data_IF_612561855343
#
_entry.id   IF_612561855343
#
_cell.length_a   1.000
_cell.length_b   1.000
_cell.length_c   1.000
_cell.angle_alpha   90.00
_cell.angle_beta   90.00
_cell.angle_gamma   90.00
#
_symmetry.space_group_name_H-M   'P 1'
#
loop_
_entity.id
_entity.type
_entity.pdbx_description
1 polymer ?
#
# COMPACT_ATOMS: atom_id res chain seq x y z
N UNK A 1 -7.91 -5.65 -31.96
CA UNK A 1 -7.11 -6.43 -31.28
C UNK A 1 -6.29 -7.81 -31.37
N UNK A 2 -6.78 -8.72 -31.91
CA UNK A 2 -6.48 -9.76 -32.82
C UNK A 2 -5.03 -10.11 -32.75
N UNK A 3 -4.56 -9.24 -33.51
CA UNK A 3 -3.22 -9.45 -33.88
C UNK A 3 -2.61 -9.43 -32.76
N UNK A 4 -2.27 -8.25 -31.89
CA UNK A 4 -1.76 -8.33 -30.53
C UNK A 4 -1.96 -9.05 -29.60
N UNK A 5 -3.38 -9.78 -29.35
CA UNK A 5 -3.53 -10.86 -28.63
C UNK A 5 -2.71 -12.45 -29.02
N UNK A 6 -2.68 -12.42 -30.75
CA UNK A 6 -1.88 -13.39 -30.93
C UNK A 6 -0.32 -13.31 -30.77
N UNK A 7 0.35 -11.86 -30.88
CA UNK A 7 1.74 -11.86 -30.77
C UNK A 7 1.80 -12.18 -28.47
N UNK A 8 1.04 -12.23 -27.62
CA UNK A 8 0.97 -12.53 -26.89
C UNK A 8 0.76 -14.14 -26.56
N UNK A 9 -0.03 -14.70 -27.19
CA UNK A 9 0.08 -16.12 -27.10
C UNK A 9 0.69 -17.08 -28.10
N UNK A 10 1.44 -16.40 -28.37
CA UNK A 10 2.62 -17.01 -29.28
C UNK A 10 3.92 -16.86 -28.42
N UNK A 11 4.17 -16.09 -27.54
CA UNK A 11 5.37 -16.05 -26.68
C UNK A 11 5.99 -14.84 -26.96
N UNK A 12 5.95 -13.72 -27.70
CA UNK A 12 6.60 -12.77 -28.22
C UNK A 12 7.09 -12.28 -26.68
N UNK A 13 8.29 -11.79 -26.48
CA UNK A 13 9.22 -11.55 -25.63
C UNK A 13 9.09 -10.41 -25.05
N UNK A 14 8.52 -9.74 -25.91
CA UNK A 14 8.38 -8.06 -26.33
C UNK A 14 7.82 -7.29 -27.79
N UNK A 15 6.27 -7.24 -27.50
CA UNK A 15 5.73 -6.10 -28.16
C UNK A 15 5.65 -4.99 -27.88
N UNK A 16 5.84 -3.98 -28.80
CA UNK A 16 5.35 -2.17 -28.49
C UNK A 16 4.90 -2.09 -29.64
N UNK A 17 3.70 -1.34 -29.40
CA UNK A 17 2.70 -0.86 -30.33
C UNK A 17 2.25 0.57 -30.25
N UNK A 18 2.39 1.24 -31.08
CA UNK A 18 2.17 2.80 -30.68
C UNK A 18 0.76 2.69 -31.73
N UNK A 19 -0.26 3.56 -31.20
CA UNK A 19 -2.11 3.49 -31.80
C UNK A 19 -2.49 4.87 -31.01
N UNK A 20 -3.47 5.19 -32.45
CA UNK A 20 -4.50 6.66 -32.60
C UNK A 20 -6.12 5.46 -31.48
N UNK A 21 -5.84 4.45 -31.84
CA UNK A 21 -6.84 3.47 -31.71
C UNK A 21 -7.46 3.46 -29.90
N UNK A 22 -8.70 4.06 -29.15
CA UNK A 22 -8.97 4.29 -28.08
C UNK A 22 -9.13 3.03 -26.93
N UNK A 23 -9.88 2.69 -28.18
CA UNK A 23 -9.92 0.84 -27.44
C UNK A 23 -9.02 0.04 -27.00
N UNK A 24 -8.20 -0.15 -28.05
CA UNK A 24 -7.20 -0.88 -27.50
C UNK A 24 -6.26 -0.46 -25.85
N UNK A 25 -6.98 1.11 -25.30
CA UNK A 25 -6.35 1.67 -23.91
C UNK A 25 -7.05 0.58 -22.55
N UNK A 26 -8.21 -0.16 -23.59
CA UNK A 26 -8.60 -0.98 -22.18
C UNK A 26 -7.64 -2.67 -22.48
N UNK A 27 -7.35 -2.97 -23.24
CA UNK A 27 -6.53 -4.64 -23.62
C UNK A 27 -5.59 -4.60 -22.02
N UNK A 28 -5.29 -3.62 -21.20
CA UNK A 28 -4.26 -3.72 -19.98
C UNK A 28 -5.28 -4.64 -19.25
N UNK A 29 -6.28 -4.41 -19.21
CA UNK A 29 -7.71 -4.40 -18.28
C UNK A 29 -8.29 -6.03 -18.31
N UNK A 30 -8.60 -5.93 -19.79
CA UNK A 30 -8.64 -7.61 -19.93
C UNK A 30 -7.98 -8.59 -19.79
N UNK A 31 -6.67 -8.24 -20.39
CA UNK A 31 -5.39 -9.01 -20.21
C UNK A 31 -4.45 -8.79 -19.53
N UNK A 32 -3.82 -9.26 -18.42
CA UNK A 32 -2.87 -9.11 -18.19
C UNK A 32 -1.27 -9.11 -18.76
N UNK A 33 -0.90 -9.65 -19.77
CA UNK A 33 0.07 -9.34 -20.71
C UNK A 33 0.59 -8.14 -21.60
N UNK A 34 -0.89 -7.19 -21.30
CA UNK A 34 -0.68 -5.85 -21.87
C UNK A 34 -0.48 -4.79 -20.74
N UNK A 35 0.07 -3.65 -20.82
CA UNK A 35 0.36 -2.55 -20.44
C UNK A 35 0.21 -1.90 -20.74
N UNK A 36 -0.30 -0.38 -20.34
CA UNK A 36 -0.03 0.80 -21.53
C UNK A 36 0.68 2.02 -21.06
N UNK A 37 1.39 2.23 -22.19
CA UNK A 37 2.37 3.78 -21.67
C UNK A 37 1.66 4.61 -22.88
N UNK A 38 2.23 6.05 -22.11
CA UNK A 38 2.12 7.17 -23.46
C UNK A 38 3.81 8.13 -23.05
N UNK A 39 3.54 8.93 -24.04
CA UNK A 39 4.34 9.76 -23.91
C UNK A 39 4.13 11.09 -22.88
N UNK A 40 4.51 11.82 -22.09
CA UNK A 40 4.43 13.05 -21.82
C UNK A 40 4.24 13.94 -22.45
N UNK A 41 2.99 14.90 -22.12
CA UNK A 41 2.80 16.00 -23.51
C UNK A 41 3.02 17.51 -22.19
N UNK A 42 3.48 18.40 -22.63
CA UNK A 42 3.30 19.47 -22.13
C UNK A 42 2.64 20.13 -22.41
N UNK A 43 0.88 20.41 -22.06
CA UNK A 43 -0.29 21.02 -22.33
C UNK A 43 -0.08 22.42 -22.30
N UNK A 44 0.39 22.85 -21.59
CA UNK A 44 0.82 24.29 -21.80
C UNK A 44 1.54 24.94 -22.98
N UNK A 45 2.99 24.17 -23.05
CA UNK A 45 3.90 24.78 -24.05
C UNK A 45 3.08 23.79 -25.87
N UNK A 46 2.38 22.93 -25.42
CA UNK A 46 2.13 22.20 -26.30
C UNK A 46 3.45 21.22 -27.14
N UNK A 47 4.37 21.05 -26.56
CA UNK A 47 5.34 19.92 -26.67
C UNK A 47 5.22 18.87 -25.74
N UNK A 48 5.94 17.48 -27.01
CA UNK A 48 6.67 16.15 -26.05
C UNK A 48 7.91 16.28 -25.60
N UNK A 49 7.95 15.84 -24.18
CA UNK A 49 8.72 16.13 -23.28
C UNK A 49 9.16 14.80 -23.45
N UNK A 50 9.02 13.84 -24.13
CA UNK A 50 9.90 12.78 -24.89
C UNK A 50 10.25 11.39 -23.35
N UNK A 51 9.55 12.07 -22.87
CA UNK A 51 9.07 11.09 -21.17
C UNK A 51 8.08 9.77 -21.74
N UNK A 52 8.21 8.87 -21.22
CA UNK A 52 7.69 7.53 -21.10
C UNK A 52 6.79 7.86 -19.72
N UNK A 53 5.65 7.87 -19.41
CA UNK A 53 4.62 7.07 -18.57
C UNK A 53 3.79 6.12 -18.75
N UNK A 54 4.67 4.79 -18.22
CA UNK A 54 4.52 3.66 -17.82
C UNK A 54 2.85 3.36 -17.03
N UNK A 55 2.27 2.27 -17.27
CA UNK A 55 0.67 2.27 -16.40
C UNK A 55 -0.22 3.45 -16.68
N UNK A 56 0.24 4.25 -17.25
CA UNK A 56 -0.78 5.58 -17.77
C UNK A 56 -1.44 5.53 -19.44
N UNK A 57 -2.53 5.29 -19.50
CA UNK A 57 -3.30 5.78 -20.60
C UNK A 57 -3.05 6.65 -21.50
N UNK A 58 -2.41 6.85 -22.78
CA UNK A 58 -2.15 8.64 -23.13
C UNK A 58 -3.73 9.05 -23.71
N UNK A 59 -3.54 10.15 -23.43
CA UNK A 59 -4.99 11.67 -23.55
C UNK A 59 -4.20 11.59 -24.95
N UNK A 60 -6.14 11.79 -25.95
CA UNK A 60 -5.36 12.61 -27.00
C UNK A 60 -6.20 13.85 -27.24
N UNK A 61 -4.34 14.62 -27.41
CA UNK A 61 -4.57 16.19 -27.17
C UNK A 61 -4.66 17.05 -28.70
N UNK A 62 -5.65 16.36 -29.77
CA UNK A 62 -5.32 16.69 -31.24
C UNK A 62 -6.48 18.01 -31.59
N UNK A 63 -7.71 17.85 -30.50
CA UNK A 63 -8.16 19.55 -30.38
C UNK A 63 -7.63 20.42 -30.04
N UNK A 64 -6.78 20.29 -28.70
CA UNK A 64 -6.02 21.35 -28.22
C UNK A 64 -5.15 21.73 -29.17
N UNK A 65 -4.28 21.07 -29.78
CA UNK A 65 -3.36 21.55 -31.03
C UNK A 65 -4.10 22.22 -32.01
N UNK A 66 -5.10 21.78 -32.60
CA UNK A 66 -5.63 22.24 -33.80
C UNK A 66 -6.48 23.68 -32.86
N UNK A 67 -6.71 23.82 -31.50
CA UNK A 67 -6.67 25.38 -30.97
C UNK A 67 -5.75 26.15 -31.20
N UNK A 68 -4.70 25.70 -31.05
CA UNK A 68 -3.60 26.72 -30.85
C UNK A 68 -2.86 26.80 -32.60
N UNK A 69 -2.94 25.82 -33.02
CA UNK A 69 -2.55 26.59 -34.51
C UNK A 69 -3.85 27.02 -35.68
N UNK A 70 -4.74 27.88 -34.59
CA UNK A 70 -5.66 28.90 -34.88
C UNK A 70 -6.81 28.24 -35.80
N UNK A 71 -7.27 27.05 -35.62
CA UNK A 71 -8.69 26.70 -36.06
C UNK A 71 -9.96 27.35 -35.24
N UNK A 72 -10.61 27.93 -36.06
CA UNK A 72 -12.10 28.44 -35.94
C UNK A 72 -12.48 27.67 -34.51
N UNK A 73 -13.12 28.97 -34.07
CA UNK A 73 -13.55 28.63 -32.64
C UNK A 73 -15.10 27.83 -32.85
N UNK A 74 -15.70 27.82 -33.84
CA UNK A 74 -16.98 27.10 -34.16
C UNK A 74 -16.87 25.99 -34.44
N UNK A 75 -15.91 25.49 -35.15
CA UNK A 75 -15.16 23.75 -35.57
C UNK A 75 -14.88 23.41 -33.98
N UNK A 76 -14.11 23.67 -33.30
CA UNK A 76 -13.64 23.40 -32.25
C UNK A 76 -14.66 23.07 -31.11
N UNK A 77 -15.45 23.74 -31.22
CA UNK A 77 -16.40 23.89 -30.59
C UNK A 77 -17.59 22.45 -30.78
N UNK A 78 -17.82 22.40 -32.29
CA UNK A 78 -18.73 21.17 -32.73
C UNK A 78 -17.43 19.79 -32.52
N UNK A 79 -16.65 20.11 -32.83
CA UNK A 79 -15.20 18.64 -32.23
C UNK A 79 -15.13 18.31 -30.85
N UNK A 80 -15.29 19.22 -29.83
CA UNK A 80 -15.60 18.70 -28.52
C UNK A 80 -17.02 18.27 -28.47
N UNK A 81 -17.74 18.84 -28.71
CA UNK A 81 -19.40 18.26 -28.67
C UNK A 81 -18.94 16.44 -29.28
N UNK A 82 -18.92 16.13 -30.34
CA UNK A 82 -18.64 15.07 -31.18
C UNK A 82 -17.54 14.16 -30.42
N UNK A 83 -16.91 14.60 -30.08
CA UNK A 83 -15.76 14.20 -29.30
C UNK A 83 -15.89 13.51 -27.82
N UNK A 84 -16.93 14.60 -27.51
CA UNK A 84 -16.69 14.19 -25.58
C UNK A 84 -17.79 13.09 -26.00
N UNK A 85 -18.98 12.81 -26.63
CA UNK A 85 -19.82 11.86 -26.93
C UNK A 85 -19.39 10.56 -26.80
N UNK A 86 -18.52 10.80 -28.03
CA UNK A 86 -17.39 9.24 -28.28
C UNK A 86 -16.31 8.87 -27.07
N UNK A 87 -15.73 9.91 -26.53
CA UNK A 87 -14.63 9.87 -25.52
C UNK A 87 -15.54 9.03 -24.02
N UNK A 88 -16.65 9.62 -23.59
CA UNK A 88 -17.65 9.18 -22.40
C UNK A 88 -17.52 8.11 -22.45
N UNK A 89 -17.93 7.31 -23.67
CA UNK A 89 -18.26 5.69 -23.53
C UNK A 89 -16.76 5.01 -23.30
N UNK A 90 -16.08 5.01 -23.90
CA UNK A 90 -14.51 4.76 -23.80
C UNK A 90 -13.85 4.52 -22.50
N UNK A 91 -13.88 5.89 -21.63
CA UNK A 91 -13.54 6.26 -20.70
C UNK A 91 -14.42 5.67 -19.32
N UNK A 92 -16.07 5.76 -19.58
CA UNK A 92 -16.82 5.08 -18.64
C UNK A 92 -16.77 3.61 -18.27
N UNK A 93 -16.20 2.65 -19.90
CA UNK A 93 -15.89 1.33 -19.61
C UNK A 93 -14.56 1.25 -18.94
N UNK A 94 -13.49 2.09 -19.20
CA UNK A 94 -12.13 2.33 -18.12
C UNK A 94 -12.45 2.40 -16.80
N UNK A 95 -13.49 3.55 -16.25
CA UNK A 95 -13.62 3.57 -15.25
C UNK A 95 -14.49 2.22 -14.12
N UNK A 96 -15.53 1.74 -15.02
CA UNK A 96 -16.01 0.60 -14.72
C UNK A 96 -15.04 -0.46 -14.80
N UNK A 97 -13.81 -0.67 -15.44
CA UNK A 97 -13.40 -1.98 -15.43
C UNK A 97 -12.78 -1.76 -14.24
N UNK A 98 -11.67 -0.56 -13.99
CA UNK A 98 -11.17 -0.30 -13.08
C UNK A 98 -11.65 -0.32 -11.44
N UNK A 99 -13.30 0.16 -11.47
CA UNK A 99 -13.44 -0.10 -10.36
C UNK A 99 -13.96 -1.47 -9.86
N UNK A 100 -14.50 -2.36 -10.88
CA UNK A 100 -14.28 -3.68 -10.56
C UNK A 100 -13.09 -4.67 -10.11
N UNK A 101 -11.91 -3.92 -10.64
CA UNK A 101 -10.58 -5.02 -10.38
C UNK A 101 -10.76 -3.99 -9.18
N UNK A 102 -10.79 -3.10 -8.44
CA UNK A 102 -10.12 -1.93 -7.18
C UNK A 102 -11.42 -3.01 -6.47
N UNK A 103 -12.45 -3.48 -6.74
CA UNK A 103 -13.28 -4.08 -5.73
C UNK A 103 -13.15 -5.23 -5.31
N UNK A 104 -12.80 -6.42 -6.65
CA UNK A 104 -11.96 -7.63 -6.55
C UNK A 104 -11.10 -7.45 -5.93
N UNK A 105 -9.93 -6.63 -5.31
CA UNK A 105 -8.85 -6.78 -4.71
C UNK A 105 -8.81 -6.59 -3.48
N UNK A 106 -9.82 -5.41 -2.75
CA UNK A 106 -10.07 -5.33 -1.51
C UNK A 106 -11.19 -6.43 -1.09
N UNK A 107 -11.68 -7.26 -2.27
CA UNK A 107 -12.73 -8.49 -1.48
C UNK A 107 -11.62 -9.61 -1.32
N UNK A 108 -10.58 -9.76 -2.05
CA UNK A 108 -9.57 -11.11 -2.10
C UNK A 108 -8.49 -10.47 -0.87
N UNK A 109 -8.94 -9.19 -0.32
CA UNK A 109 -8.12 -9.22 0.57
C UNK A 109 -8.96 -9.09 2.06
N UNK A 110 -10.06 -8.93 2.02
CA UNK A 110 -10.59 -9.02 3.18
C UNK A 110 -11.14 -10.35 3.46
N UNK A 111 -11.33 -11.10 2.32
CA UNK A 111 -11.49 -12.86 2.40
C UNK A 111 -10.30 -13.23 3.04
N UNK A 112 -8.87 -12.80 2.51
CA UNK A 112 -7.68 -13.37 3.08
C UNK A 112 -7.42 -13.59 5.00
N UNK A 113 -7.59 -11.77 5.31
CA UNK A 113 -7.73 -11.39 6.53
C UNK A 113 -8.96 -12.35 6.98
N UNK A 114 -9.87 -12.69 6.40
CA UNK A 114 -10.66 -13.59 7.23
C UNK A 114 -10.36 -14.94 7.58
N UNK A 115 -9.55 -15.43 6.64
CA UNK A 115 -8.98 -16.95 6.85
C UNK A 115 -8.16 -16.93 7.51
N UNK A 116 -7.27 -16.07 7.84
CA UNK A 116 -6.27 -15.85 8.71
C UNK A 116 -6.37 -15.50 10.35
N UNK A 117 -7.71 -14.38 10.31
CA UNK A 117 -8.33 -14.37 12.35
C UNK A 117 -8.85 -15.60 12.58
N UNK A 118 -9.65 -16.38 11.29
CA UNK A 118 -10.38 -17.68 11.49
C UNK A 118 -9.07 -18.84 12.24
N UNK A 119 -8.11 -18.72 10.86
CA UNK A 119 -6.78 -19.88 11.63
C UNK A 119 -5.95 -19.25 12.96
N UNK A 120 -6.05 -18.30 13.25
CA UNK A 120 -5.65 -17.61 14.33
C UNK A 120 -6.35 -18.09 15.34
N UNK A 121 -8.01 -17.90 15.24
CA UNK A 121 -8.55 -18.45 16.54
C UNK A 121 -8.76 -19.66 16.86
N UNK A 122 -8.30 -20.91 16.28
CA UNK A 122 -8.74 -22.43 16.04
C UNK A 122 -6.85 -22.65 17.16
N UNK A 123 -5.99 -21.95 16.13
CA UNK A 123 -4.63 -22.14 16.91
C UNK A 123 -4.56 -21.75 18.29
N UNK A 124 -5.20 -20.61 18.68
CA UNK A 124 -5.23 -20.10 19.90
C UNK A 124 -5.72 -20.82 20.76
N UNK A 125 -7.27 -21.53 20.59
CA UNK A 125 -7.97 -22.44 21.05
C UNK A 125 -7.24 -23.60 21.84
N UNK A 126 -6.64 -24.22 20.52
CA UNK A 126 -6.02 -25.29 20.63
C UNK A 126 -4.76 -25.15 21.52
N UNK A 127 -4.00 -23.99 21.91
CA UNK A 127 -3.00 -24.13 23.07
C UNK A 127 -3.34 -23.83 24.17
N UNK A 128 -4.75 -22.90 23.98
CA UNK A 128 -5.30 -22.97 25.46
C UNK A 128 -6.00 -24.45 26.10
N UNK A 129 -6.63 -25.11 25.13
CA UNK A 129 -7.17 -26.85 25.79
C UNK A 129 -5.66 -27.64 26.23
N UNK A 130 -4.21 -27.42 25.04
CA UNK A 130 -3.34 -28.46 25.41
C UNK A 130 -2.35 -27.45 26.72
N UNK A 131 -2.58 -26.57 27.31
CA UNK A 131 -2.16 -25.77 28.48
C UNK A 131 -2.82 -26.17 29.33
N UNK A 132 -4.34 -26.14 29.09
CA UNK A 132 -5.14 -26.24 30.83
C UNK A 132 -5.35 -28.18 30.64
N UNK A 133 -4.87 -28.82 30.01
CA UNK A 133 -4.83 -30.37 30.40
C UNK A 133 -3.45 -30.52 31.07
N UNK A 134 -2.36 -30.06 30.53
CA UNK A 134 -0.97 -30.02 31.28
C UNK A 134 -1.25 -29.47 32.79
N UNK A 135 -1.78 -28.50 33.22
CA UNK A 135 -2.22 -27.94 34.20
C UNK A 135 -2.99 -28.79 35.25
N UNK A 136 -3.85 -29.23 34.88
CA UNK A 136 -4.70 -30.65 35.49
C UNK A 136 -3.72 -31.95 35.79
N UNK A 137 -2.90 -32.22 35.52
CA UNK A 137 -2.12 -33.66 35.63
C UNK A 137 -1.53 -33.11 36.24
N UNK A 138 -0.83 -32.08 37.10
CA UNK A 138 0.24 -32.11 38.16
C UNK A 138 -0.40 -31.85 39.30
N UNK A 139 -1.41 -31.92 39.91
CA UNK A 139 -1.57 -32.02 41.45
C UNK A 139 -2.24 -33.22 41.58
N UNK A 140 -1.37 -34.16 41.53
CA UNK A 140 -1.25 -35.14 43.46
C UNK A 140 0.18 -35.34 43.73
N UNK A 141 0.46 -35.47 44.64
CA UNK A 141 0.72 -36.31 45.91
C UNK A 141 1.22 -35.18 46.89
N UNK A 142 0.82 -35.43 48.07
CA UNK A 142 1.30 -34.97 49.04
C UNK A 142 1.09 -33.82 50.29
N UNK A 143 -0.33 -33.79 50.74
CA UNK A 143 -0.17 -33.19 52.13
C UNK A 143 0.53 -33.14 53.14
N UNK A 144 1.16 -32.17 53.56
CA UNK A 144 1.60 -32.48 55.25
C UNK A 144 0.84 -30.67 55.83
N UNK A 145 -0.26 -30.89 56.83
CA UNK A 145 -0.69 -30.05 57.29
C UNK A 145 0.57 -29.67 58.80
N UNK A 146 0.46 -28.31 58.86
CA UNK A 146 0.63 -27.91 60.22
C UNK A 146 0.46 -26.28 60.17
N UNK A 147 -0.59 -26.09 61.20
CA UNK A 147 -1.03 -24.90 61.88
C UNK A 147 -0.19 -24.43 62.72
N UNK A 148 -0.54 -22.69 62.56
CA UNK A 148 -0.50 -21.69 63.91
C UNK A 148 -0.80 -20.72 63.26
N UNK A 149 -1.71 -19.94 63.95
CA UNK A 149 -2.19 -18.28 64.08
C UNK A 149 -0.78 -17.42 64.30
N UNK A 150 -0.76 -16.37 63.18
CA UNK A 150 -0.80 -15.30 64.15
C UNK A 150 -1.11 -13.69 63.05
N UNK A 151 -1.48 -13.00 63.47
CA UNK A 151 -2.14 -11.35 63.67
C UNK A 151 -1.23 -10.81 63.04
N UNK A 152 -2.18 -9.46 62.03
CA UNK A 152 -1.84 -8.09 61.70
C UNK A 152 -0.76 -7.95 61.49
N UNK A 153 -0.37 -7.18 60.01
CA UNK A 153 0.27 -6.01 59.84
C UNK A 153 1.38 -4.90 61.16
N UNK A 154 2.55 -4.41 60.56
CA UNK A 154 2.42 -3.49 59.48
C UNK A 154 3.93 -2.79 58.82
N UNK A 155 3.33 -1.92 57.72
CA UNK A 155 4.10 -1.28 57.24
C UNK A 155 6.14 -0.80 57.07
N UNK A 156 6.25 -0.45 56.33
CA UNK A 156 8.03 0.85 55.70
C UNK A 156 9.09 -0.07 55.71
N UNK A 157 10.32 0.02 55.36
CA UNK A 157 10.55 1.09 54.32
C UNK A 157 11.85 0.94 53.84
N UNK A 158 12.70 1.58 53.03
CA UNK A 158 13.94 1.98 52.73
C UNK A 158 15.03 1.19 52.63
N UNK A 159 15.66 0.91 51.02
CA UNK A 159 17.12 1.26 51.14
C UNK A 159 18.20 -0.06 50.70
N UNK A 160 18.40 0.01 49.38
CA UNK A 160 19.77 -0.61 49.72
C UNK A 160 20.08 -1.33 48.10
N UNK A 161 20.72 -0.56 47.28
CA UNK A 161 21.53 -0.96 46.17
C UNK A 161 21.98 -2.30 46.33
N UNK A 162 22.69 -2.63 44.97
CA UNK A 162 22.36 -2.66 43.42
C UNK A 162 22.27 -4.35 42.91
N UNK A 163 22.14 -4.83 42.19
CA UNK A 163 21.72 -6.08 41.64
C UNK A 163 23.03 -5.96 40.30
N UNK A 164 23.35 -6.77 39.89
CA UNK A 164 24.14 -6.14 38.49
C UNK A 164 23.64 -6.37 37.28
N UNK A 165 24.00 -5.50 36.30
CA UNK A 165 23.77 -4.61 35.32
C UNK A 165 23.49 -5.81 33.82
N UNK A 166 22.03 -6.59 33.80
CA UNK A 166 22.50 -6.87 32.50
C UNK A 166 22.02 -5.68 31.29
N UNK A 167 22.70 -5.10 30.66
CA UNK A 167 22.62 -3.58 29.96
C UNK A 167 21.80 -4.03 28.82
N UNK A 168 20.51 -3.94 28.84
CA UNK A 168 20.00 -3.60 28.02
C UNK A 168 19.71 -2.57 27.30
N UNK A 169 20.59 -2.06 26.34
CA UNK A 169 20.70 -0.93 25.88
C UNK A 169 19.19 -0.96 24.87
N UNK A 170 17.93 -0.12 25.51
CA UNK A 170 17.29 0.34 24.89
C UNK A 170 17.72 1.41 23.93
N UNK A 171 17.78 0.65 22.48
CA UNK A 171 18.14 1.84 21.79
C UNK A 171 16.84 3.05 21.59
N UNK A 172 17.23 3.85 21.88
CA UNK A 172 16.32 5.38 21.83
C UNK A 172 16.33 5.57 20.51
N UNK A 173 15.22 5.24 20.07
CA UNK A 173 14.54 5.83 18.76
C UNK A 173 14.14 7.46 18.50
N UNK A 174 15.63 7.55 17.89
CA UNK A 174 15.91 9.13 17.75
C UNK A 174 14.59 8.96 16.63
N UNK A 175 13.58 10.76 16.83
CA UNK A 175 12.40 10.64 16.31
C UNK A 175 13.17 11.34 14.74
N UNK A 176 12.80 10.88 13.68
CA UNK A 176 13.46 11.58 12.36
C UNK A 176 13.14 12.60 11.72
N UNK A 177 13.94 13.21 11.29
CA UNK A 177 13.28 14.96 11.12
C UNK A 177 12.87 14.94 9.55
N UNK A 178 11.99 16.01 9.08
CA UNK A 178 11.74 16.38 7.93
C UNK A 178 12.71 16.04 6.52
N UNK A 179 12.85 15.48 5.83
CA UNK A 179 13.94 15.27 4.83
C UNK A 179 14.52 14.20 5.26
N UNK A 180 14.37 13.19 5.80
CA UNK A 180 15.16 12.09 6.59
C UNK A 180 14.53 11.15 5.83
N UNK A 181 15.65 9.83 5.19
CA UNK A 181 15.55 9.02 4.23
C UNK A 181 15.12 7.39 5.31
N UNK A 182 13.63 6.69 5.89
CA UNK A 182 12.89 6.16 6.77
C UNK A 182 12.66 4.76 5.97
N UNK A 183 13.21 3.76 6.75
CA UNK A 183 12.63 2.58 6.36
C UNK A 183 11.68 1.90 6.74
N UNK A 184 10.81 1.58 6.05
CA UNK A 184 9.20 1.15 6.49
C UNK A 184 9.36 0.01 6.15
N UNK A 185 9.95 -1.21 6.83
CA UNK A 185 9.35 -2.66 6.96
C UNK A 185 7.86 -2.93 6.32
N UNK A 186 7.30 -2.57 6.85
CA UNK A 186 5.19 -3.45 5.92
C UNK A 186 5.60 -2.63 4.97
N UNK A 187 6.50 -1.81 4.30
CA UNK A 187 6.15 -1.85 2.54
C UNK A 187 7.67 -2.59 2.21
N UNK A 188 8.42 -2.83 2.76
CA UNK A 188 9.72 -3.12 1.92
C UNK A 188 10.87 -2.31 1.35
N UNK A 189 10.02 -0.49 1.57
CA UNK A 189 10.89 0.53 0.67
C UNK A 189 11.15 1.52 1.59
N UNK A 190 12.36 2.20 1.44
CA UNK A 190 12.49 3.59 1.68
C UNK A 190 11.36 4.63 1.49
N UNK A 191 11.83 5.42 2.04
CA UNK A 191 10.73 6.71 1.81
C UNK A 191 11.26 7.96 2.32
N UNK A 192 10.84 9.62 2.25
CA UNK A 192 11.60 10.74 2.31
C UNK A 192 10.32 11.37 3.47
N UNK A 193 10.64 11.39 4.59
CA UNK A 193 10.14 12.10 5.79
C UNK A 193 9.35 13.65 5.33
N UNK A 194 8.27 13.54 5.18
CA UNK A 194 7.70 14.97 4.55
C UNK A 194 7.01 16.25 5.93
N UNK A 195 6.31 15.40 6.81
CA UNK A 195 5.94 15.82 8.01
C UNK A 195 6.08 14.86 9.53
N UNK A 196 6.63 15.27 10.38
CA UNK A 196 6.71 15.07 11.57
C UNK A 196 5.87 15.60 13.06
N UNK A 197 4.30 14.50 12.95
CA UNK A 197 3.40 15.23 14.32
C UNK A 197 3.49 14.35 15.34
N UNK A 198 4.87 14.84 15.91
CA UNK A 198 5.41 14.11 17.34
C UNK A 198 4.61 14.00 18.81
N UNK A 199 3.56 15.17 18.73
CA UNK A 199 2.73 15.34 19.42
C UNK A 199 1.43 14.26 19.17
N UNK A 200 1.42 13.47 18.14
CA UNK A 200 0.14 12.64 17.51
C UNK A 200 0.88 11.17 17.32
N UNK A 201 1.97 11.29 17.77
CA UNK A 201 2.97 9.92 17.53
C UNK A 201 2.72 9.49 16.00
N UNK A 202 2.78 10.75 14.79
CA UNK A 202 2.32 10.39 13.77
C UNK A 202 3.46 11.23 12.51
N UNK A 203 3.37 10.48 11.69
CA UNK A 203 4.75 10.79 10.73
C UNK A 203 4.03 10.45 9.12
N UNK A 204 4.43 11.42 8.44
CA UNK A 204 3.79 11.74 6.76
C UNK A 204 4.99 11.40 6.05
N UNK A 205 4.95 10.16 5.10
CA UNK A 205 5.95 10.24 4.39
C UNK A 205 6.30 9.92 2.98
N UNK A 206 6.64 10.16 2.15
CA UNK A 206 6.60 10.31 0.29
C UNK A 206 7.93 8.88 -0.03
N UNK A 207 6.89 7.91 -0.39
CA UNK A 207 7.59 7.10 -1.05
C UNK A 207 7.28 6.49 -2.72
N UNK A 208 7.68 7.12 -3.62
CA UNK A 208 7.99 7.49 -4.86
C UNK A 208 6.71 8.56 -5.23
N UNK A 209 5.67 8.07 -6.05
CA UNK A 209 4.37 9.03 -6.30
C UNK A 209 3.18 9.01 -4.95
N UNK A 210 3.72 8.22 -4.09
CA UNK A 210 2.64 7.87 -2.57
C UNK A 210 3.12 8.72 -1.54
N UNK A 211 1.82 9.30 -1.17
CA UNK A 211 2.01 9.68 0.36
C UNK A 211 1.56 9.28 1.37
N UNK A 212 2.03 8.79 2.39
CA UNK A 212 1.64 7.84 3.39
C UNK A 212 1.90 8.51 5.19
N UNK A 213 0.30 8.03 5.42
CA UNK A 213 0.56 8.49 6.88
C UNK A 213 0.93 7.48 7.96
N UNK A 214 1.49 7.45 8.64
CA UNK A 214 2.11 6.11 9.21
C UNK A 214 2.25 6.62 11.26
N UNK A 215 2.47 5.04 11.70
CA UNK A 215 2.98 5.87 13.19
C UNK A 215 4.44 5.59 13.32
N UNK A 216 5.09 6.47 14.27
CA UNK A 216 6.50 6.57 14.57
C UNK A 216 7.04 5.09 14.86
N UNK A 217 6.28 4.19 15.80
CA UNK A 217 6.87 3.00 15.88
C UNK A 217 6.87 1.88 14.76
N UNK A 218 6.63 1.90 13.88
CA UNK A 218 6.33 1.54 12.27
C UNK A 218 7.95 1.58 11.24
N UNK A 219 8.65 2.47 12.04
CA UNK A 219 9.94 3.19 11.11
C UNK A 219 11.30 2.11 11.89
N UNK A 220 12.08 2.26 11.26
CA UNK A 220 13.16 1.53 11.83
C UNK A 220 14.24 2.51 10.90
N UNK A 221 15.30 3.35 12.33
CA UNK A 221 16.07 3.90 11.27
C UNK A 221 17.06 3.42 10.87
N UNK A 222 17.80 4.45 9.62
CA UNK A 222 18.99 3.46 9.31
C UNK A 222 20.06 4.97 9.54
N UNK A 223 20.62 5.41 11.03
CA UNK A 223 21.86 5.45 10.97
C UNK A 223 22.73 4.33 11.53
N UNK A 224 23.96 4.51 10.72
CA UNK A 224 25.25 4.15 11.13
C UNK A 224 26.09 4.68 9.45
#
# INVERSE_FOLDING_TARGET
>A
MSLLESFSEMGALLTIATTHHGELKTLKYSNKSFENACVEFDEVNLKPTYRILWGVPGRSNAINIAERLGLSSVVLKKARKLYGIASAEINGKLYEYSSIQYNKKVQAIVGAAAVTRSLLHTKLQQFRETSAIQTAEGETTGNKAYGSENSEHPSSEASGAPAPSFVSTRKQMKIPEVGDMVDIPSLGKKAMVLKVEASKGEITVQASNMKLRLKLSSIVDQQS
#
